data_IF_676719222021
#
_entry.id   IF_676719222021
#
_cell.length_a   1.000
_cell.length_b   1.000
_cell.length_c   1.000
_cell.angle_alpha   90.00
_cell.angle_beta   90.00
_cell.angle_gamma   90.00
#
_symmetry.space_group_name_H-M   'P 1'
#
loop_
_entity.id
_entity.type
_entity.pdbx_description
1 polymer ?
#
# COMPACT_ATOMS: atom_id res chain seq x y z
N UNK A 1 -55.57 -20.65 -46.98
CA UNK A 1 -55.31 -19.67 -45.84
C UNK A 1 -54.98 -20.34 -44.73
N UNK A 2 -53.61 -20.42 -44.26
CA UNK A 2 -52.56 -21.25 -43.03
C UNK A 2 -53.11 -20.90 -41.61
N UNK A 3 -54.14 -21.34 -40.86
CA UNK A 3 -54.44 -21.25 -39.59
C UNK A 3 -53.06 -21.23 -38.56
N UNK A 4 -52.29 -20.33 -38.72
CA UNK A 4 -51.55 -20.58 -37.88
C UNK A 4 -51.56 -20.96 -36.50
N UNK A 5 -51.19 -22.00 -36.29
CA UNK A 5 -51.55 -22.37 -34.37
C UNK A 5 -50.53 -21.63 -33.50
N UNK A 6 -51.07 -20.86 -33.15
CA UNK A 6 -50.85 -19.71 -32.39
C UNK A 6 -50.46 -20.32 -30.83
N UNK A 7 -49.49 -21.36 -30.83
CA UNK A 7 -48.89 -21.58 -29.56
C UNK A 7 -48.75 -19.92 -28.86
N UNK A 8 -50.01 -20.30 -27.07
CA UNK A 8 -49.47 -19.22 -26.52
C UNK A 8 -48.01 -19.14 -25.94
N UNK A 9 -47.31 -17.93 -25.60
CA UNK A 9 -45.95 -17.60 -25.20
C UNK A 9 -46.20 -17.53 -23.79
N UNK A 10 -45.08 -18.05 -22.93
CA UNK A 10 -45.02 -17.75 -21.37
C UNK A 10 -44.37 -16.41 -21.12
N UNK A 11 -44.80 -15.49 -20.78
CA UNK A 11 -44.66 -14.58 -20.19
C UNK A 11 -43.79 -14.38 -18.74
N UNK A 12 -42.55 -13.90 -18.86
CA UNK A 12 -42.34 -14.30 -16.76
C UNK A 12 -42.06 -12.87 -17.08
N UNK A 13 -42.34 -12.46 -15.08
CA UNK A 13 -42.37 -11.08 -15.64
C UNK A 13 -41.48 -11.50 -13.76
N UNK A 14 -40.04 -11.11 -14.16
CA UNK A 14 -39.33 -10.92 -12.83
C UNK A 14 -39.44 -9.68 -11.64
N UNK A 15 -39.80 -10.03 -11.17
CA UNK A 15 -40.40 -8.97 -9.65
C UNK A 15 -39.23 -8.49 -8.94
N UNK A 16 -38.91 -7.47 -8.51
CA UNK A 16 -37.73 -6.62 -7.87
C UNK A 16 -37.91 -7.62 -5.75
N UNK A 17 -39.38 -8.06 -5.76
CA UNK A 17 -39.67 -9.03 -4.63
C UNK A 17 -39.29 -10.32 -4.89
N UNK A 18 -38.11 -10.76 -5.94
CA UNK A 18 -38.06 -12.18 -5.73
C UNK A 18 -38.78 -13.39 -6.02
N UNK A 19 -40.07 -12.70 -6.13
CA UNK A 19 -41.39 -13.27 -7.26
C UNK A 19 -41.93 -13.25 -8.07
N UNK A 20 -41.46 -14.06 -8.65
CA UNK A 20 -41.61 -13.85 -10.48
C UNK A 20 -42.93 -14.32 -10.70
N UNK A 21 -43.12 -13.69 -11.72
CA UNK A 21 -45.13 -13.74 -12.10
C UNK A 21 -45.00 -14.29 -13.59
N UNK A 22 -45.13 -15.55 -13.49
CA UNK A 22 -45.39 -16.31 -14.90
C UNK A 22 -46.89 -16.72 -15.40
N UNK A 23 -47.34 -15.89 -16.66
CA UNK A 23 -48.71 -16.53 -17.21
C UNK A 23 -48.69 -16.64 -18.90
N UNK A 24 -49.54 -17.17 -19.10
CA UNK A 24 -49.65 -17.45 -21.12
C UNK A 24 -50.32 -16.46 -21.64
N UNK A 25 -49.90 -15.86 -22.56
CA UNK A 25 -50.52 -15.04 -23.59
C UNK A 25 -50.55 -15.24 -25.30
N UNK A 26 -51.62 -15.55 -25.73
CA UNK A 26 -51.00 -15.62 -27.43
C UNK A 26 -50.06 -14.23 -27.97
N UNK A 27 -49.85 -14.66 -29.08
CA UNK A 27 -49.36 -14.06 -30.20
C UNK A 27 -49.71 -12.60 -30.53
N UNK A 28 -51.04 -12.75 -30.59
CA UNK A 28 -51.51 -11.72 -31.21
C UNK A 28 -52.26 -10.82 -30.46
N UNK A 29 -52.30 -10.92 -28.95
CA UNK A 29 -52.53 -10.35 -28.30
C UNK A 29 -52.11 -9.17 -27.59
N UNK A 30 -52.78 -8.13 -27.50
CA UNK A 30 -52.27 -6.85 -27.57
C UNK A 30 -51.93 -6.04 -26.05
N UNK A 31 -50.01 -5.44 -26.48
CA UNK A 31 -49.25 -5.12 -24.81
C UNK A 31 -49.98 -5.07 -23.20
N UNK A 32 -51.12 -4.50 -24.16
CA UNK A 32 -52.33 -3.91 -22.81
C UNK A 32 -52.93 -5.21 -21.90
N UNK A 33 -52.94 -6.44 -22.81
CA UNK A 33 -53.15 -7.64 -21.91
C UNK A 33 -52.29 -8.27 -20.74
N UNK A 34 -51.15 -8.00 -21.06
CA UNK A 34 -49.55 -8.32 -20.21
C UNK A 34 -49.89 -7.04 -18.88
N UNK A 35 -50.59 -6.32 -19.29
CA UNK A 35 -50.72 -5.18 -17.76
C UNK A 35 -51.98 -5.25 -17.07
N UNK A 36 -52.74 -5.69 -17.84
CA UNK A 36 -54.19 -6.48 -17.39
C UNK A 36 -53.95 -7.80 -16.15
N UNK A 37 -53.38 -8.34 -16.91
CA UNK A 37 -53.03 -10.11 -16.00
C UNK A 37 -51.43 -9.16 -15.54
N UNK A 38 -50.72 -8.64 -14.93
CA UNK A 38 -49.70 -8.23 -14.19
C UNK A 38 -50.47 -7.33 -13.09
N UNK A 39 -51.46 -6.71 -13.14
CA UNK A 39 -52.35 -5.83 -12.45
C UNK A 39 -53.34 -6.80 -11.21
N UNK A 40 -53.97 -7.69 -12.19
CA UNK A 40 -55.19 -8.51 -11.58
C UNK A 40 -53.75 -9.68 -10.76
N UNK A 41 -52.68 -9.98 -10.81
CA UNK A 41 -52.02 -10.47 -9.95
C UNK A 41 -50.92 -10.01 -9.09
N UNK A 42 -50.68 -8.80 -9.11
CA UNK A 42 -49.92 -7.58 -8.20
C UNK A 42 -50.45 -5.80 -8.38
N UNK A 43 -51.85 -6.31 -7.67
CA UNK A 43 -52.61 -4.70 -7.44
C UNK A 43 -51.35 -3.92 -6.87
N UNK A 44 -50.53 -4.65 -6.31
CA UNK A 44 -48.63 -3.41 -5.60
C UNK A 44 -48.42 -2.44 -6.36
N UNK A 45 -48.67 -3.07 -7.91
CA UNK A 45 -48.40 -2.11 -9.01
C UNK A 45 -48.60 -1.01 -9.43
N UNK A 46 -49.68 -1.22 -9.70
CA UNK A 46 -50.61 0.06 -9.66
C UNK A 46 -50.59 1.01 -8.78
N UNK A 47 -50.31 1.45 -7.97
CA UNK A 47 -49.50 2.47 -7.39
C UNK A 47 -48.51 3.05 -6.92
N UNK A 48 -47.73 2.20 -7.75
CA UNK A 48 -45.98 2.63 -7.97
C UNK A 48 -45.95 3.04 -9.34
N UNK A 49 -44.98 4.05 -9.26
CA UNK A 49 -44.12 4.14 -10.58
C UNK A 49 -43.02 3.12 -10.84
N UNK A 50 -43.01 2.45 -12.07
CA UNK A 50 -42.52 1.16 -12.82
C UNK A 50 -42.33 1.34 -14.52
N UNK A 51 -41.18 0.39 -14.43
CA UNK A 51 -40.90 0.64 -16.22
C UNK A 51 -40.89 -1.42 -16.32
N UNK A 52 -41.46 -1.61 -17.35
CA UNK A 52 -41.51 -3.01 -17.55
C UNK A 52 -40.37 -3.17 -19.11
N UNK A 53 -39.54 -3.65 -19.18
CA UNK A 53 -38.52 -3.98 -20.16
C UNK A 53 -38.75 -5.48 -20.51
N UNK A 54 -38.05 -5.65 -21.91
CA UNK A 54 -37.59 -7.17 -21.92
C UNK A 54 -35.93 -6.91 -21.55
N UNK A 55 -35.00 -8.38 -22.06
CA UNK A 55 -34.02 -8.80 -21.26
C UNK A 55 -33.34 -7.40 -22.25
N UNK A 56 -33.58 -7.48 -23.61
CA UNK A 56 -33.15 -6.71 -24.20
C UNK A 56 -33.26 -5.43 -24.25
N UNK A 57 -33.88 -4.73 -22.98
CA UNK A 57 -33.83 -3.41 -22.51
C UNK A 57 -34.60 -2.79 -23.61
N UNK A 58 -35.56 -3.52 -24.28
CA UNK A 58 -36.88 -2.91 -25.11
C UNK A 58 -37.99 -2.63 -24.53
N UNK A 59 -38.28 -1.01 -24.00
CA UNK A 59 -39.60 -0.91 -23.35
C UNK A 59 -40.76 -1.70 -23.55
N UNK A 60 -41.19 -1.81 -22.85
CA UNK A 60 -43.08 -2.70 -23.22
C UNK A 60 -43.72 -1.06 -22.59
N UNK A 61 -44.68 -1.00 -23.81
CA UNK A 61 -45.59 0.39 -23.53
C UNK A 61 -47.59 -0.04 -23.17
N UNK A 62 -48.00 0.68 -22.66
CA UNK A 62 -49.48 0.15 -22.72
C UNK A 62 -49.85 0.62 -24.45
N UNK A 63 -49.72 0.22 -25.39
CA UNK A 63 -50.21 -0.16 -27.06
C UNK A 63 -51.41 -1.57 -26.80
N UNK A 64 -51.32 -0.91 -28.42
CA UNK A 64 -52.18 -2.45 -29.51
C UNK A 64 -51.46 -2.84 -29.54
N UNK A 65 -50.00 -2.76 -29.70
CA UNK A 65 -49.01 -3.52 -30.32
C UNK A 65 -49.18 -5.01 -29.85
N UNK A 66 -48.82 -6.08 -31.19
CA UNK A 66 -48.92 -7.32 -30.10
C UNK A 66 -48.06 -7.58 -29.73
N UNK A 67 -48.27 -9.06 -28.77
CA UNK A 67 -47.11 -9.62 -28.14
C UNK A 67 -45.49 -10.24 -28.94
N UNK A 68 -46.24 -10.19 -30.20
CA UNK A 68 -45.12 -11.08 -31.06
C UNK A 68 -44.05 -10.06 -31.67
N UNK A 69 -44.58 -8.56 -31.36
CA UNK A 69 -42.99 -7.80 -31.54
C UNK A 69 -42.34 -7.44 -30.64
N UNK A 70 -42.22 -7.95 -29.39
CA UNK A 70 -41.33 -8.32 -28.47
C UNK A 70 -40.42 -9.59 -28.25
N UNK A 71 -40.75 -10.03 -29.41
CA UNK A 71 -39.71 -11.92 -29.80
C UNK A 71 -38.80 -11.29 -30.18
N UNK A 72 -37.46 -12.10 -29.81
CA UNK A 72 -36.85 -11.86 -30.86
C UNK A 72 -36.88 -13.05 -32.41
N UNK A 73 -37.06 -13.97 -31.71
CA UNK A 73 -37.44 -14.65 -33.17
C UNK A 73 -38.97 -14.78 -33.24
N UNK A 74 -39.29 -15.52 -33.97
CA UNK A 74 -41.06 -15.85 -34.25
C UNK A 74 -40.74 -17.39 -33.42
N UNK A 75 -40.41 -17.80 -33.70
CA UNK A 75 -39.80 -19.29 -33.09
C UNK A 75 -39.98 -19.51 -31.57
N UNK A 76 -39.97 -18.39 -30.85
CA UNK A 76 -39.52 -17.93 -29.35
C UNK A 76 -40.88 -18.73 -28.72
N UNK A 77 -41.03 -19.13 -27.69
CA UNK A 77 -42.13 -19.79 -26.90
C UNK A 77 -42.31 -19.01 -25.51
N UNK A 78 -41.11 -18.35 -24.97
CA UNK A 78 -41.22 -17.31 -23.91
C UNK A 78 -40.81 -16.10 -23.90
N UNK A 79 -41.16 -14.78 -23.23
CA UNK A 79 -40.80 -13.31 -23.24
C UNK A 79 -40.27 -13.31 -21.66
N UNK A 80 -38.87 -13.05 -21.67
CA UNK A 80 -38.91 -12.65 -20.15
C UNK A 80 -38.70 -10.81 -20.27
N UNK A 81 -39.64 -10.88 -18.98
CA UNK A 81 -39.65 -9.27 -18.88
C UNK A 81 -39.44 -9.02 -17.55
N UNK A 82 -39.05 -7.91 -17.36
CA UNK A 82 -37.81 -7.39 -16.07
C UNK A 82 -38.94 -6.25 -15.54
N UNK A 83 -39.29 -6.30 -14.14
CA UNK A 83 -40.29 -5.10 -13.89
C UNK A 83 -38.71 -4.54 -12.85
N UNK A 84 -38.93 -3.19 -13.10
CA UNK A 84 -37.86 -2.16 -12.20
C UNK A 84 -38.83 -0.63 -11.75
N UNK A 85 -38.41 -0.34 -10.48
CA UNK A 85 -39.00 0.87 -10.14
C UNK A 85 -37.73 1.74 -10.62
N UNK A 86 -38.37 3.12 -11.27
CA UNK A 86 -37.46 4.19 -11.29
C UNK A 86 -37.25 4.97 -9.50
N UNK A 87 -36.02 4.42 -9.47
CA UNK A 87 -35.85 5.44 -8.14
C UNK A 87 -35.35 7.36 -8.53
N UNK A 88 -36.03 7.89 -7.36
CA UNK A 88 -36.03 9.17 -7.68
C UNK A 88 -34.78 9.73 -7.34
N UNK A 89 -34.16 9.93 -8.40
CA UNK A 89 -32.58 10.04 -8.57
C UNK A 89 -32.24 10.63 -7.90
N UNK A 90 -31.34 11.10 -6.53
CA UNK A 90 -30.21 12.17 -6.36
C UNK A 90 -29.21 12.27 -7.80
N UNK A 91 -28.50 12.44 -8.36
CA UNK A 91 -27.20 13.26 -9.03
C UNK A 91 -26.05 11.78 -8.33
N UNK A 92 -26.25 10.82 -9.09
CA UNK A 92 -25.27 9.60 -8.05
C UNK A 92 -23.77 9.90 -7.93
N UNK A 93 -23.41 9.68 -7.21
CA UNK A 93 -21.53 9.32 -6.51
C UNK A 93 -20.76 9.75 -7.89
N UNK A 94 -21.04 8.34 -8.82
CA UNK A 94 -20.81 7.76 -10.16
C UNK A 94 -19.56 9.46 -10.82
N UNK A 95 -19.84 10.64 -10.41
CA UNK A 95 -19.52 11.86 -11.22
C UNK A 95 -18.62 12.36 -9.65
N UNK A 96 -18.96 11.99 -8.52
CA UNK A 96 -17.79 12.63 -7.68
C UNK A 96 -16.58 10.98 -7.63
N UNK A 97 -17.09 10.03 -8.26
CA UNK A 97 -16.15 8.96 -7.90
C UNK A 97 -15.09 8.85 -9.67
N UNK A 98 -15.69 9.68 -10.43
CA UNK A 98 -15.00 10.23 -11.62
C UNK A 98 -13.92 11.39 -11.30
N UNK A 99 -14.38 12.18 -10.79
CA UNK A 99 -13.49 13.05 -10.25
C UNK A 99 -12.28 12.51 -8.91
N UNK A 100 -12.58 12.15 -8.13
CA UNK A 100 -11.57 11.41 -7.02
C UNK A 100 -10.83 10.40 -7.86
N UNK A 101 -11.22 9.65 -9.13
CA UNK A 101 -10.27 8.96 -9.57
C UNK A 101 -8.91 9.89 -10.72
N UNK A 102 -10.08 10.42 -11.54
CA UNK A 102 -9.53 11.53 -12.31
C UNK A 102 -7.75 12.47 -11.82
N UNK A 103 -8.52 13.17 -10.42
CA UNK A 103 -7.25 13.80 -9.28
C UNK A 103 -5.98 12.39 -9.45
N UNK A 104 -6.45 11.33 -9.05
CA UNK A 104 -5.46 10.53 -8.19
C UNK A 104 -4.69 9.55 -9.84
N UNK A 105 -5.20 10.02 -10.88
CA UNK A 105 -4.45 9.59 -11.93
C UNK A 105 -3.45 10.47 -12.49
N UNK A 106 -4.12 11.78 -12.01
CA UNK A 106 -2.87 13.40 -12.15
C UNK A 106 -2.23 13.53 -11.66
N UNK A 107 -1.79 13.11 -10.64
CA UNK A 107 -0.66 13.12 -9.76
C UNK A 107 0.49 11.96 -10.12
N UNK A 108 -0.17 10.96 -10.46
CA UNK A 108 0.80 9.74 -10.47
C UNK A 108 1.92 10.01 -11.72
N UNK A 109 1.20 10.82 -12.94
CA UNK A 109 2.12 11.25 -14.36
C UNK A 109 3.49 11.90 -13.76
N UNK A 110 3.46 12.51 -12.52
CA UNK A 110 4.19 13.80 -12.81
C UNK A 110 5.46 13.21 -12.02
N UNK A 111 5.32 12.68 -11.35
CA UNK A 111 6.49 11.73 -10.16
C UNK A 111 7.76 10.58 -10.32
N UNK A 112 6.99 9.99 -11.41
CA UNK A 112 7.86 8.33 -11.59
C UNK A 112 7.84 8.03 -13.12
N UNK A 113 7.94 8.64 -14.55
CA UNK A 113 8.50 8.36 -15.91
C UNK A 113 8.39 9.37 -16.40
N UNK A 114 9.78 9.70 -17.19
CA UNK A 114 10.17 10.22 -18.50
C UNK A 114 8.69 9.98 -19.19
N UNK A 115 8.25 11.00 -19.88
CA UNK A 115 7.25 10.69 -20.51
C UNK A 115 7.85 10.15 -21.89
N UNK A 116 8.93 9.71 -22.42
CA UNK A 116 9.19 9.44 -23.78
C UNK A 116 9.72 8.45 -23.43
N UNK A 117 9.99 7.39 -21.75
CA UNK A 117 10.46 6.78 -21.95
C UNK A 117 10.01 5.34 -23.14
N UNK A 118 9.02 5.46 -23.04
CA UNK A 118 7.99 4.15 -23.80
C UNK A 118 7.75 4.52 -25.51
N UNK A 119 8.14 5.92 -25.63
CA UNK A 119 8.60 5.70 -26.91
C UNK A 119 9.93 4.86 -28.04
N UNK A 120 9.76 4.80 -29.08
CA UNK A 120 11.40 4.06 -29.84
C UNK A 120 11.89 4.89 -30.67
N UNK A 121 12.97 4.37 -30.96
CA UNK A 121 13.92 5.02 -31.05
C UNK A 121 13.58 4.56 -33.07
N UNK A 122 14.16 5.32 -34.39
CA UNK A 122 14.34 5.06 -35.60
C UNK A 122 14.60 3.46 -35.72
N UNK A 123 15.85 2.88 -34.78
CA UNK A 123 15.94 1.53 -34.69
C UNK A 123 14.79 0.67 -34.03
N UNK A 124 13.83 1.23 -33.65
CA UNK A 124 13.22 -0.10 -32.77
C UNK A 124 12.86 -0.41 -31.80
N UNK A 125 14.28 0.33 -30.81
CA UNK A 125 14.48 0.36 -29.61
C UNK A 125 13.63 0.85 -28.96
N UNK A 126 13.59 0.33 -27.90
CA UNK A 126 12.63 1.59 -26.70
C UNK A 126 13.62 2.67 -25.79
N UNK A 127 13.06 3.95 -25.72
CA UNK A 127 14.40 4.79 -25.20
C UNK A 127 14.51 4.13 -23.78
N UNK A 128 13.55 3.86 -23.06
CA UNK A 128 13.87 3.24 -21.30
C UNK A 128 15.06 2.31 -21.79
N UNK A 129 15.06 0.85 -22.25
CA UNK A 129 16.15 0.52 -22.58
C UNK A 129 17.55 1.31 -23.12
N UNK A 130 17.50 2.20 -23.98
CA UNK A 130 18.81 2.68 -24.31
C UNK A 130 19.69 3.10 -23.24
N UNK A 131 18.32 4.12 -22.32
CA UNK A 131 19.05 4.78 -21.08
C UNK A 131 19.57 3.89 -19.97
N UNK A 132 18.63 3.00 -19.94
CA UNK A 132 19.28 1.22 -18.86
C UNK A 132 20.75 1.30 -19.15
N UNK A 133 21.22 0.59 -21.04
CA UNK A 133 22.17 0.62 -21.02
C UNK A 133 23.06 1.38 -20.78
N UNK A 134 22.84 2.72 -21.16
CA UNK A 134 23.66 3.67 -20.87
C UNK A 134 24.37 4.49 -19.92
N UNK A 135 23.59 3.80 -18.99
CA UNK A 135 23.94 3.87 -17.17
C UNK A 135 24.40 2.65 -16.67
N UNK A 136 24.33 1.51 -17.39
CA UNK A 136 25.29 0.91 -17.11
C UNK A 136 26.41 0.62 -17.42
N UNK A 137 26.27 0.90 -18.66
CA UNK A 137 28.07 1.22 -19.66
C UNK A 137 28.64 2.47 -18.62
N UNK A 138 28.49 3.48 -18.35
CA UNK A 138 28.87 5.04 -17.48
C UNK A 138 29.21 4.02 -16.01
N UNK A 139 28.52 3.08 -15.67
CA UNK A 139 28.81 2.41 -14.35
C UNK A 139 29.67 1.78 -14.33
N UNK A 140 29.87 0.67 -15.71
CA UNK A 140 31.08 -0.48 -16.12
C UNK A 140 32.63 0.72 -16.33
N UNK A 141 32.27 1.91 -16.82
CA UNK A 141 33.04 2.86 -17.59
C UNK A 141 33.71 3.21 -15.51
N UNK A 142 33.05 3.42 -14.68
CA UNK A 142 33.43 4.19 -13.86
C UNK A 142 34.07 3.52 -12.51
N UNK A 143 33.58 2.40 -12.34
CA UNK A 143 33.99 1.29 -11.57
C UNK A 143 35.62 1.12 -11.93
N UNK A 144 36.42 0.75 -12.80
CA UNK A 144 37.86 1.29 -12.07
C UNK A 144 38.55 2.26 -11.82
N UNK A 145 38.10 3.23 -12.52
CA UNK A 145 38.50 4.72 -11.15
C UNK A 145 38.25 4.65 -10.20
N UNK A 146 37.36 4.18 -9.71
CA UNK A 146 36.46 4.52 -8.13
C UNK A 146 37.21 3.09 -7.06
N UNK A 147 37.79 1.99 -8.38
CA UNK A 147 38.61 0.86 -6.88
C UNK A 147 39.86 1.41 -7.33
N UNK A 148 40.44 2.28 -8.28
CA UNK A 148 42.15 3.09 -8.05
C UNK A 148 41.90 3.95 -6.79
N UNK A 149 40.99 4.35 -6.81
CA UNK A 149 40.76 5.85 -5.13
C UNK A 149 41.01 5.38 -4.45
N UNK A 150 39.95 3.83 -4.39
CA UNK A 150 39.53 3.58 -3.20
C UNK A 150 41.40 2.92 -2.65
N UNK A 151 41.76 2.01 -3.65
CA UNK A 151 42.92 1.55 -3.45
C UNK A 151 44.40 2.71 -3.06
N UNK A 152 44.27 3.84 -3.37
CA UNK A 152 44.80 4.89 -3.16
C UNK A 152 44.60 5.69 -1.89
N UNK A 153 43.13 5.49 -1.54
CA UNK A 153 42.69 5.88 -0.07
C UNK A 153 43.58 4.42 0.56
N UNK A 154 43.28 3.22 0.44
CA UNK A 154 43.73 2.37 1.62
C UNK A 154 45.14 2.62 1.19
N UNK A 155 45.93 2.48 0.45
CA UNK A 155 47.54 2.80 0.89
C UNK A 155 47.80 4.10 1.40
N UNK A 156 47.51 5.49 1.32
CA UNK A 156 47.70 6.09 2.51
C UNK A 156 46.89 6.03 3.69
N UNK A 157 46.04 5.14 4.19
CA UNK A 157 45.97 4.95 5.47
C UNK A 157 46.97 3.96 5.81
N UNK A 158 47.26 2.92 4.84
CA UNK A 158 48.25 2.58 5.54
C UNK A 158 49.86 3.19 5.51
N UNK A 159 50.15 4.13 4.63
CA UNK A 159 51.73 4.81 5.05
C UNK A 159 51.16 5.74 6.32
N UNK A 160 50.05 6.25 6.47
CA UNK A 160 49.83 7.18 7.62
C UNK A 160 49.83 6.35 8.96
N UNK A 161 48.90 4.89 8.72
CA UNK A 161 49.71 3.85 10.01
C UNK A 161 51.25 3.84 10.03
N UNK A 162 51.70 3.26 9.27
CA UNK A 162 53.01 2.71 9.28
C UNK A 162 53.96 3.58 9.75
N UNK A 163 53.36 5.17 9.07
CA UNK A 163 54.62 7.00 9.65
C UNK A 163 54.10 6.63 11.15
N UNK A 164 52.85 6.81 11.62
CA UNK A 164 52.56 6.74 12.72
C UNK A 164 53.58 5.74 13.92
N UNK A 165 53.13 4.78 13.42
CA UNK A 165 54.02 3.15 14.58
C UNK A 165 55.19 3.56 13.92
N UNK A 166 56.12 4.19 12.59
CA UNK A 166 57.45 4.60 12.75
C UNK A 166 57.85 5.87 13.69
N UNK A 167 56.75 6.59 13.79
CA UNK A 167 57.27 7.79 15.04
C UNK A 167 56.72 7.25 16.06
N UNK A 168 56.26 6.04 16.49
CA UNK A 168 55.91 5.81 18.30
C UNK A 168 57.30 4.86 18.28
N UNK A 169 57.65 4.20 17.22
CA UNK A 169 59.15 3.17 17.53
C UNK A 169 60.26 4.40 17.69
N UNK A 170 60.32 5.34 16.53
CA UNK A 170 61.18 6.71 17.08
C UNK A 170 61.51 7.16 17.91
N UNK A 171 60.14 7.44 19.05
CA UNK A 171 59.76 7.89 20.58
C UNK A 171 60.16 7.03 21.05
N UNK A 172 60.31 5.81 20.93
CA UNK A 172 60.41 4.33 22.10
C UNK A 172 61.76 4.36 21.96
N UNK A 173 62.54 4.04 20.71
CA UNK A 173 64.16 4.09 20.83
C UNK A 173 64.45 5.14 21.01
N UNK A 174 64.40 6.04 21.16
CA UNK A 174 65.24 7.26 21.50
C UNK A 174 64.99 7.56 22.80
N UNK A 175 63.41 7.38 23.16
CA UNK A 175 63.31 7.32 25.19
C UNK A 175 63.48 6.15 25.63
N UNK A 176 64.69 5.35 25.05
CA UNK A 176 65.79 4.61 26.30
C UNK A 176 65.93 5.13 27.40
N UNK A 177 64.84 5.24 28.14
CA UNK A 177 65.64 5.49 29.34
C UNK A 177 64.30 6.46 30.08
N UNK A 178 63.40 6.98 29.74
CA UNK A 178 61.82 7.46 30.50
C UNK A 178 60.60 6.76 29.97
N UNK A 179 60.49 5.68 29.60
CA UNK A 179 59.26 5.16 30.13
C UNK A 179 59.08 4.59 30.89
N UNK A 180 58.27 5.15 31.95
CA UNK A 180 58.10 4.76 33.30
C UNK A 180 56.23 4.87 33.14
N UNK A 181 55.57 3.71 33.78
CA UNK A 181 54.06 4.09 33.37
C UNK A 181 53.41 5.21 34.66
N UNK A 182 52.84 6.05 33.39
CA UNK A 182 51.98 7.50 33.34
C UNK A 182 51.77 6.97 34.80
N UNK A 183 52.20 7.91 35.66
CA UNK A 183 51.77 7.75 37.20
C UNK A 183 50.19 8.35 36.97
N UNK A 184 49.36 8.80 36.56
CA UNK A 184 47.93 9.38 36.15
C UNK A 184 47.15 7.95 36.42
N UNK A 185 48.08 7.15 35.43
CA UNK A 185 46.93 6.24 35.04
C UNK A 185 46.78 4.55 36.15
N UNK A 186 48.12 5.30 36.72
CA UNK A 186 48.07 4.39 37.83
C UNK A 186 47.11 4.31 38.89
N UNK A 187 47.05 5.85 39.58
CA UNK A 187 45.75 6.79 40.20
C UNK A 187 44.85 6.55 39.53
N UNK A 188 44.40 6.71 38.40
CA UNK A 188 43.31 6.57 37.94
C UNK A 188 42.46 4.89 38.41
N UNK A 189 43.34 4.16 38.24
CA UNK A 189 42.68 2.81 38.25
C UNK A 189 42.95 2.34 39.82
N UNK A 190 43.80 2.98 40.79
CA UNK A 190 43.49 2.91 41.81
C UNK A 190 42.46 3.35 42.56
N UNK A 191 42.09 4.83 42.24
CA UNK A 191 40.81 5.29 42.75
C UNK A 191 39.30 4.42 41.88
N UNK A 192 39.49 3.74 40.54
CA UNK A 192 38.63 2.63 40.02
C UNK A 192 38.13 1.54 41.10
N UNK A 193 39.60 0.90 41.78
CA UNK A 193 39.26 -0.10 42.62
C UNK A 193 39.41 0.22 44.00
N UNK A 194 39.60 0.89 44.30
CA UNK A 194 38.84 1.78 45.84
C UNK A 194 37.82 2.13 45.49
N UNK A 195 36.80 2.55 44.63
CA UNK A 195 35.61 2.68 44.56
C UNK A 195 34.62 1.88 44.55
N UNK A 196 35.39 0.88 44.21
CA UNK A 196 34.68 -0.79 44.32
C UNK A 196 34.86 -1.52 45.17
N UNK A 197 35.80 -1.50 45.85
CA UNK A 197 35.95 -1.69 47.24
C UNK A 197 34.82 -1.14 48.29
N UNK A 198 34.91 -0.04 48.22
CA UNK A 198 33.80 1.24 49.23
C UNK A 198 32.71 0.40 48.76
N UNK A 199 31.98 0.49 47.34
CA UNK A 199 30.82 0.15 46.87
C UNK A 199 30.71 -1.70 47.64
N UNK A 200 31.34 -2.33 48.12
CA UNK A 200 31.34 -3.63 48.21
C UNK A 200 30.77 -4.18 49.86
N UNK A 201 31.73 -2.98 50.69
CA UNK A 201 31.85 -2.38 52.07
C UNK A 201 30.53 -2.22 52.04
N UNK A 202 29.95 -1.12 51.47
CA UNK A 202 28.69 -0.44 51.90
C UNK A 202 27.21 -1.48 51.95
N UNK A 203 27.40 -2.28 51.12
CA UNK A 203 26.89 -3.23 50.64
C UNK A 203 26.29 -4.46 51.77
N UNK A 204 28.04 -4.85 52.46
CA UNK A 204 27.37 -5.53 53.54
C UNK A 204 27.48 -5.15 54.94
N UNK A 205 27.33 -4.08 54.80
CA UNK A 205 27.48 -3.23 56.28
C UNK A 205 25.50 -3.18 56.38
N UNK A 206 25.34 -2.71 54.72
CA UNK A 206 23.68 -2.73 54.95
C UNK A 206 22.59 -3.89 54.81
N UNK A 207 23.52 -4.92 54.87
CA UNK A 207 22.91 -6.57 54.79
C UNK A 207 22.68 -6.63 56.66
N UNK A 208 23.64 -6.48 57.10
CA UNK A 208 24.13 -6.50 58.38
C UNK A 208 22.48 -5.69 59.66
N UNK A 209 22.08 -4.55 59.17
CA UNK A 209 21.49 -3.94 59.42
C UNK A 209 20.06 -4.32 59.20
N UNK A 210 19.46 -5.44 58.95
CA UNK A 210 18.28 -5.27 58.57
C UNK A 210 17.10 -6.84 58.82
N UNK A 211 17.92 -6.85 60.35
CA UNK A 211 17.49 -8.22 61.07
C UNK A 211 16.70 -8.27 61.90
N UNK A 212 16.25 -7.15 62.62
CA UNK A 212 15.71 -6.93 64.35
C UNK A 212 14.12 -5.66 64.03
N UNK A 213 13.37 -5.97 63.76
CA UNK A 213 12.21 -4.90 64.89
C UNK A 213 10.72 -4.90 64.28
N UNK A 214 9.70 -5.46 64.97
CA UNK A 214 8.45 -6.02 65.15
C UNK A 214 7.46 -4.89 65.05
N UNK A 215 6.45 -4.81 64.72
CA UNK A 215 5.32 -5.38 63.68
C UNK A 215 3.88 -4.68 63.58
N UNK A 216 2.87 -5.63 63.04
CA UNK A 216 1.50 -4.96 63.12
C UNK A 216 0.49 -4.10 62.55
N UNK A 217 -0.72 -4.80 61.58
CA UNK A 217 -1.66 -4.33 61.70
C UNK A 217 -2.29 -3.08 61.17
N UNK A 218 -2.74 -2.90 59.70
CA UNK A 218 -4.27 -2.47 59.22
C UNK A 218 -5.36 -1.65 58.69
N UNK A 219 -5.80 -1.49 58.00
CA UNK A 219 -7.08 -0.81 57.39
C UNK A 219 -6.68 0.58 56.54
N UNK A 220 -7.63 0.29 55.10
CA UNK A 220 -7.89 1.03 54.14
C UNK A 220 -9.12 1.90 53.98
N UNK A 221 -9.55 3.22 53.37
CA UNK A 221 -9.12 3.07 51.90
C UNK A 221 -9.08 4.92 51.20
N UNK A 222 -8.81 5.16 50.54
CA UNK A 222 -9.37 6.03 49.16
C UNK A 222 -8.43 6.94 48.62
N UNK A 223 -8.50 6.66 47.38
CA UNK A 223 -9.00 7.84 46.17
C UNK A 223 -7.85 8.50 45.85
N UNK A 224 -7.43 8.72 44.78
CA UNK A 224 -7.52 9.45 43.16
C UNK A 224 -5.85 10.31 42.84
N UNK A 225 -6.05 10.17 41.63
CA UNK A 225 -5.86 11.55 40.66
C UNK A 225 -3.86 11.00 39.87
N UNK A 226 -4.42 10.18 38.46
CA UNK A 226 -4.07 10.26 37.55
C UNK A 226 -2.61 11.50 36.92
N UNK A 227 -1.60 10.32 36.28
CA UNK A 227 -1.17 10.60 34.86
C UNK A 227 -0.40 9.49 34.85
N UNK A 228 -0.28 9.84 32.97
CA UNK A 228 0.14 8.33 32.33
C UNK A 228 1.71 8.13 32.42
N UNK A 229 2.07 6.93 32.44
CA UNK A 229 2.88 6.21 32.05
C UNK A 229 2.88 5.71 30.49
N UNK A 230 4.20 5.47 29.66
CA UNK A 230 4.50 5.95 28.77
C UNK A 230 4.50 3.81 28.83
N UNK A 231 3.64 3.68 27.14
CA UNK A 231 3.89 1.92 26.58
C UNK A 231 4.81 1.54 26.14
N UNK A 232 5.36 0.28 26.68
CA UNK A 232 6.48 0.01 26.69
C UNK A 232 5.95 -0.80 25.65
N UNK A 233 7.27 -0.84 24.58
CA UNK A 233 7.50 -1.64 23.90
C UNK A 233 7.66 -3.07 23.91
N UNK A 234 7.07 -3.88 22.89
CA UNK A 234 7.03 -5.34 23.33
C UNK A 234 8.28 -5.66 22.54
N UNK A 235 9.31 -6.21 23.37
CA UNK A 235 10.24 -7.15 23.02
C UNK A 235 9.53 -8.14 22.86
N UNK A 236 9.58 -9.22 21.69
CA UNK A 236 8.80 -10.80 21.10
C UNK A 236 9.36 -11.08 19.78
N UNK A 237 9.73 -10.46 19.17
CA UNK A 237 10.11 -10.63 17.69
C UNK A 237 10.88 -10.92 16.99
N UNK A 238 12.12 -11.54 17.43
CA UNK A 238 13.46 -11.94 16.60
C UNK A 238 14.35 -12.70 17.23
N UNK A 239 13.77 -13.79 17.95
CA UNK A 239 14.42 -14.67 18.87
C UNK A 239 14.83 -15.87 18.13
N UNK A 240 14.43 -16.04 16.83
CA UNK A 240 15.40 -17.70 16.24
C UNK A 240 15.23 -17.20 14.68
N UNK A 241 17.24 -16.89 14.63
CA UNK A 241 17.16 -17.25 12.72
C UNK A 241 18.75 -17.10 12.70
N UNK A 242 19.63 -17.78 13.51
CA UNK A 242 21.39 -17.70 13.61
C UNK A 242 21.68 -18.80 12.91
N UNK A 243 20.60 -19.98 12.27
CA UNK A 243 20.97 -20.69 11.84
C UNK A 243 20.28 -21.12 10.52
N UNK A 244 20.54 -20.47 9.15
CA UNK A 244 21.20 -20.97 8.23
C UNK A 244 21.51 -20.55 7.51
N UNK A 245 22.95 -20.76 6.98
CA UNK A 245 23.85 -20.12 5.42
C UNK A 245 23.36 -21.06 4.39
N UNK A 246 22.93 -20.36 3.71
CA UNK A 246 22.49 -20.82 1.96
C UNK A 246 22.85 -19.88 1.44
N UNK A 247 23.93 -19.82 0.32
CA UNK A 247 24.42 -19.25 -1.19
C UNK A 247 23.55 -18.81 -2.20
N UNK A 248 23.13 -17.85 -2.16
CA UNK A 248 22.28 -17.59 -3.79
C UNK A 248 22.26 -16.12 -3.50
N UNK A 249 22.96 -15.56 -5.25
CA UNK A 249 22.91 -13.72 -5.42
C UNK A 249 22.15 -13.40 -6.18
N UNK A 250 21.84 -12.36 -5.58
CA UNK A 250 20.77 -11.58 -6.21
C UNK A 250 20.94 -10.36 -5.62
N UNK A 251 21.57 -9.21 -5.98
CA UNK A 251 21.68 -7.63 -5.36
C UNK A 251 20.37 -6.79 -6.29
N UNK A 252 19.40 -6.74 -5.18
CA UNK A 252 18.07 -5.76 -5.47
C UNK A 252 19.00 -4.37 -5.01
N UNK A 253 19.37 -3.15 -5.94
CA UNK A 253 19.58 -1.76 -5.11
C UNK A 253 18.78 -1.26 -5.42
N UNK A 254 17.80 -0.41 -4.10
CA UNK A 254 16.95 0.60 -3.65
C UNK A 254 17.30 1.98 -3.80
N UNK A 255 16.40 2.44 -4.18
CA UNK A 255 16.13 3.55 -5.50
C UNK A 255 16.44 5.29 -4.96
N UNK A 256 16.47 4.75 -3.28
CA UNK A 256 16.20 6.22 -2.18
C UNK A 256 17.46 7.51 -2.21
N UNK A 257 18.49 7.00 -2.52
CA UNK A 257 19.37 8.32 -2.73
C UNK A 257 20.07 8.90 -3.26
N UNK A 258 19.26 9.60 -4.13
CA UNK A 258 19.72 10.68 -5.19
C UNK A 258 19.35 11.87 -4.71
N UNK A 259 19.69 13.10 -4.50
CA UNK A 259 19.15 14.24 -4.01
C UNK A 259 18.84 15.27 -5.24
N UNK A 260 18.00 15.72 -5.80
CA UNK A 260 18.15 16.66 -7.13
C UNK A 260 18.85 18.42 -6.75
N UNK A 261 19.99 18.36 -7.48
CA UNK A 261 20.58 19.45 -7.64
C UNK A 261 19.59 20.28 -8.31
N UNK A 262 19.92 21.62 -7.63
CA UNK A 262 19.13 22.70 -7.68
C UNK A 262 19.50 23.67 -9.28
N UNK A 263 18.70 24.14 -10.19
CA UNK A 263 19.31 24.93 -11.52
C UNK A 263 18.20 25.74 -11.44
N UNK A 264 18.96 26.82 -11.33
CA UNK A 264 18.13 28.07 -11.71
C UNK A 264 17.94 28.47 -12.97
N UNK A 265 16.41 28.73 -13.14
CA UNK A 265 15.93 29.27 -15.08
C UNK A 265 16.52 30.45 -14.92
N UNK A 266 16.73 30.65 -16.39
CA UNK A 266 16.88 32.64 -16.44
C UNK A 266 15.34 33.00 -16.72
N UNK A 267 15.00 34.39 -16.40
CA UNK A 267 14.05 34.45 -16.16
C UNK A 267 13.17 34.69 -17.61
N UNK A 268 11.58 34.32 -17.36
CA UNK A 268 10.36 34.44 -18.44
C UNK A 268 10.28 36.48 -18.72
N UNK A 269 10.69 36.19 -19.84
CA UNK A 269 9.81 37.65 -20.31
C UNK A 269 8.71 37.85 -20.85
N UNK A 270 7.73 39.20 -20.20
CA UNK A 270 6.11 39.37 -20.23
C UNK A 270 6.20 39.17 -21.61
N UNK A 271 4.89 38.71 -22.60
CA UNK A 271 4.23 39.41 -23.89
C UNK A 271 3.13 40.10 -23.36
N UNK A 272 3.06 40.90 -23.99
CA UNK A 272 1.86 42.01 -23.43
C UNK A 272 0.71 41.62 -24.36
#
# INVERSE_FOLDING_TARGET
MDSTAQYPITVIVNSIKGHDIAFTSPKDAPLTSIYDTLYERAPWIQKSSYILTTNSRRAVHHDETPVSSLLSSPSDTFISLRLTVPLCGGKGGFGSILRAQGGRMSSRKKQGGDANASSRNLDGRRLRTVTEAKALAEYLAIKPEMEQREKEERRKRWEDIVASTERKQDELMNSRGTARLDGKWVEDKEEAENKTREAIEKMLMAQRGSSEEEEDEESKPAASSSKPVQQRQMFGWDEDDEFMSDSEEDEDVSEDDVKPLQFEGKGKGKAA
#
